data_IF_616564666646
#
_entry.id   IF_616564666646
#
_cell.length_a   1.000
_cell.length_b   1.000
_cell.length_c   1.000
_cell.angle_alpha   90.00
_cell.angle_beta   90.00
_cell.angle_gamma   90.00
#
_symmetry.space_group_name_H-M   'P 1'
#
loop_
_entity.id
_entity.type
_entity.pdbx_description
1 polymer ?
#
# COMPACT_ATOMS: atom_id res chain seq x y z
N UNK A 1 -26.90 -7.76 16.17
CA UNK A 1 -25.05 -7.91 15.98
C UNK A 1 -24.35 -9.39 14.97
N UNK A 2 -24.54 -9.77 13.54
CA UNK A 2 -23.63 -10.67 13.02
C UNK A 2 -22.96 -11.22 14.00
N UNK A 3 -23.15 -12.46 14.64
CA UNK A 3 -21.68 -13.13 15.56
C UNK A 3 -20.53 -13.16 14.15
N UNK A 4 -19.55 -12.22 14.72
CA UNK A 4 -18.18 -12.34 14.26
C UNK A 4 -18.04 -13.94 14.48
N UNK A 5 -17.72 -14.47 13.59
CA UNK A 5 -17.30 -15.84 13.40
C UNK A 5 -16.01 -16.02 14.80
N UNK A 6 -16.23 -16.10 15.67
CA UNK A 6 -15.16 -16.23 16.92
C UNK A 6 -14.10 -17.46 16.29
N UNK A 7 -12.63 -16.96 16.58
CA UNK A 7 -11.68 -18.30 15.45
C UNK A 7 -11.93 -18.72 14.22
N UNK A 8 -10.74 -18.34 13.75
CA UNK A 8 -10.56 -19.77 12.90
C UNK A 8 -10.71 -20.86 13.32
N UNK A 9 -11.20 -22.49 12.82
CA UNK A 9 -10.88 -23.35 13.51
C UNK A 9 -9.26 -23.70 13.60
N UNK A 10 -9.62 -25.22 13.32
CA UNK A 10 -8.10 -25.92 13.31
C UNK A 10 -7.39 -26.07 11.76
N UNK A 11 -8.17 -25.05 10.99
CA UNK A 11 -7.82 -24.49 9.70
C UNK A 11 -6.57 -24.13 9.27
N UNK A 12 -5.73 -24.77 8.60
CA UNK A 12 -4.17 -23.97 8.21
C UNK A 12 -4.49 -23.29 6.74
N UNK A 13 -4.63 -22.18 6.35
CA UNK A 13 -4.97 -21.58 4.96
C UNK A 13 -3.17 -21.64 4.30
N UNK A 14 -3.24 -22.64 3.08
CA UNK A 14 -2.33 -23.04 2.02
C UNK A 14 -2.78 -21.21 1.20
N UNK A 15 -1.58 -21.22 1.11
CA UNK A 15 -1.31 -19.93 -0.73
C UNK A 15 -2.10 -19.93 -1.75
N UNK A 16 -2.44 -21.60 -1.90
CA UNK A 16 -3.49 -21.73 -3.33
C UNK A 16 -4.68 -21.09 -2.80
N UNK A 17 -5.39 -20.94 -1.55
CA UNK A 17 -6.76 -20.58 -1.03
C UNK A 17 -6.47 -19.27 -1.19
N UNK A 18 -5.78 -18.67 -1.44
CA UNK A 18 -6.33 -17.00 -1.54
C UNK A 18 -5.95 -16.93 -2.90
N UNK A 19 -5.71 -18.06 -4.03
CA UNK A 19 -5.61 -17.53 -5.09
C UNK A 19 -6.83 -17.25 -5.97
N UNK A 20 -7.31 -15.84 -6.66
CA UNK A 20 -8.77 -15.53 -7.24
C UNK A 20 -8.98 -16.11 -8.61
N UNK A 21 -9.10 -15.51 -9.39
CA UNK A 21 -9.44 -15.39 -10.81
C UNK A 21 -7.47 -15.09 -11.64
N UNK A 22 -7.71 -15.69 -12.70
CA UNK A 22 -6.46 -15.85 -13.52
C UNK A 22 -6.37 -14.60 -13.85
N UNK A 23 -4.73 -13.74 -13.19
CA UNK A 23 -4.03 -12.46 -13.44
C UNK A 23 -4.47 -12.38 -14.95
N UNK A 24 -4.73 -11.27 -15.52
CA UNK A 24 -4.83 -10.80 -17.22
C UNK A 24 -3.83 -9.62 -17.62
N UNK A 25 -2.81 -9.44 -16.54
CA UNK A 25 -2.08 -8.72 -16.56
C UNK A 25 -0.60 -9.31 -18.09
N UNK A 26 -0.10 -8.46 -19.04
CA UNK A 26 0.67 -9.11 -19.77
C UNK A 26 2.12 -9.71 -19.28
N UNK A 27 2.65 -10.55 -20.10
CA UNK A 27 3.69 -12.06 -19.66
C UNK A 27 4.80 -10.87 -19.03
N UNK A 28 5.44 -10.99 -18.40
CA UNK A 28 6.69 -10.44 -17.76
C UNK A 28 5.96 -8.90 -16.48
N UNK A 29 4.68 -8.79 -16.35
CA UNK A 29 4.41 -7.60 -15.52
C UNK A 29 4.63 -8.05 -14.44
N UNK A 30 5.63 -6.48 -13.59
CA UNK A 30 5.78 -6.87 -11.93
C UNK A 30 4.35 -7.15 -11.40
N UNK A 31 3.50 -6.66 -11.48
CA UNK A 31 2.28 -6.76 -10.96
C UNK A 31 1.71 -8.41 -10.29
N UNK A 32 2.48 -9.51 -11.26
CA UNK A 32 2.38 -10.75 -10.76
C UNK A 32 3.41 -11.45 -9.85
N UNK A 33 4.43 -10.57 -9.62
CA UNK A 33 5.22 -10.71 -8.58
C UNK A 33 4.52 -10.08 -7.03
N UNK A 34 4.27 -9.00 -7.42
CA UNK A 34 3.26 -8.73 -6.16
C UNK A 34 2.15 -9.39 -6.19
N UNK A 35 1.20 -9.63 -6.74
CA UNK A 35 0.43 -10.94 -6.43
C UNK A 35 0.65 -11.82 -5.42
N UNK A 36 1.61 -13.05 -6.27
CA UNK A 36 2.65 -13.66 -5.22
C UNK A 36 3.00 -13.53 -3.87
N UNK A 37 3.63 -12.45 -3.28
CA UNK A 37 3.91 -11.73 -2.20
C UNK A 37 2.71 -11.72 -1.23
N UNK A 38 1.75 -10.92 -2.02
CA UNK A 38 0.50 -11.13 -1.08
C UNK A 38 -0.29 -12.16 -0.76
N UNK A 39 -0.42 -13.27 -1.75
CA UNK A 39 -0.96 -14.56 -1.18
C UNK A 39 -0.16 -15.40 -0.32
N UNK A 40 1.33 -14.99 -0.32
CA UNK A 40 2.15 -15.93 0.62
C UNK A 40 1.98 -15.19 1.94
N UNK A 41 1.46 -13.63 1.82
CA UNK A 41 2.02 -12.90 2.95
C UNK A 41 0.50 -13.53 4.21
N UNK A 42 -0.65 -13.34 3.18
CA UNK A 42 -1.57 -13.98 3.34
C UNK A 42 -2.09 -15.27 4.09
N UNK A 43 -1.34 -16.44 3.68
CA UNK A 43 -0.91 -17.87 3.95
C UNK A 43 0.25 -17.37 5.21
N UNK A 44 1.26 -17.16 5.42
CA UNK A 44 2.34 -16.58 6.44
C UNK A 44 1.38 -16.37 7.36
N UNK A 45 0.38 -15.42 7.76
CA UNK A 45 0.37 -14.47 8.93
C UNK A 45 -1.38 -15.01 9.34
N UNK A 46 -1.58 -16.18 8.57
CA UNK A 46 -3.08 -17.14 8.38
C UNK A 46 -4.08 -16.07 8.40
N UNK A 47 -4.50 -15.23 8.08
CA UNK A 47 -5.10 -14.00 7.66
C UNK A 47 -6.15 -14.89 7.16
N UNK A 48 -7.57 -14.58 8.06
CA UNK A 48 -9.06 -15.31 7.62
C UNK A 48 -9.47 -14.53 6.24
N UNK A 49 -9.62 -15.21 5.17
CA UNK A 49 -10.45 -14.51 4.06
C UNK A 49 -11.55 -13.85 4.21
N UNK A 50 -12.38 -13.91 5.19
CA UNK A 50 -13.94 -13.51 5.67
C UNK A 50 -13.45 -11.97 6.71
N UNK A 51 -12.34 -11.82 6.66
CA UNK A 51 -11.71 -10.76 7.37
C UNK A 51 -10.81 -9.79 7.16
N UNK A 52 -10.68 -10.16 5.77
CA UNK A 52 -9.57 -9.35 4.98
C UNK A 52 -10.48 -9.21 4.02
N UNK A 53 -9.80 -7.61 3.43
CA UNK A 53 -10.71 -6.96 2.66
C UNK A 53 -9.69 -6.39 1.54
N UNK A 54 -9.62 -6.38 0.48
CA UNK A 54 -8.62 -5.80 -0.71
C UNK A 54 -9.45 -4.65 -1.03
N UNK A 55 -8.85 -3.31 -1.47
CA UNK A 55 -9.64 -2.31 -1.87
C UNK A 55 -9.14 -1.80 -3.11
N UNK A 56 -9.42 -1.49 -3.82
CA UNK A 56 -8.85 -0.57 -5.32
C UNK A 56 -9.18 0.36 -6.06
N UNK A 57 -9.16 0.83 -6.89
CA UNK A 57 -9.20 2.41 -7.48
C UNK A 57 -9.44 1.69 -8.73
N UNK A 58 -8.67 2.54 -10.00
CA UNK A 58 -8.84 1.85 -11.31
C UNK A 58 -7.32 1.84 -12.20
N UNK A 59 -7.26 1.11 -12.99
CA UNK A 59 -5.97 0.85 -13.09
C UNK A 59 -5.38 -0.43 -13.31
N UNK A 60 -4.25 -1.29 -14.26
CA UNK A 60 -3.67 -2.22 -13.77
C UNK A 60 -3.46 -3.21 -13.23
N UNK A 61 -2.77 -2.09 -11.73
CA UNK A 61 -2.67 -2.69 -10.58
C UNK A 61 -4.06 -2.81 -9.92
N UNK A 62 -4.78 -1.46 -10.09
CA UNK A 62 -6.28 -1.83 -9.45
C UNK A 62 -7.33 -3.07 -10.19
N UNK A 63 -6.73 -3.71 -10.66
CA UNK A 63 -7.55 -5.07 -10.85
C UNK A 63 -7.44 -6.04 -9.71
N UNK A 64 -5.91 -5.98 -8.81
CA UNK A 64 -6.01 -6.68 -7.64
C UNK A 64 -7.09 -7.23 -6.73
N UNK A 65 -8.23 -6.98 -6.59
CA UNK A 65 -9.31 -7.82 -5.36
C UNK A 65 -9.90 -8.58 -6.37
N UNK A 66 -9.43 -8.95 -7.76
CA UNK A 66 -10.20 -9.81 -8.54
C UNK A 66 -9.64 -11.38 -8.82
N UNK A 67 -8.24 -10.80 -8.02
CA UNK A 67 -7.24 -12.01 -7.93
C UNK A 67 -6.87 -12.75 -6.79
N UNK A 68 -7.58 -11.85 -5.78
CA UNK A 68 -7.23 -12.65 -4.38
C UNK A 68 -8.37 -13.27 -3.67
N UNK A 69 -8.71 -14.65 -3.47
CA UNK A 69 -9.77 -14.99 -2.45
C UNK A 69 -10.45 -14.52 -1.67
N UNK A 70 -10.40 -13.12 -1.42
CA UNK A 70 -11.16 -12.43 -0.20
C UNK A 70 -12.02 -11.65 -0.71
N UNK A 71 -13.00 -10.71 0.60
CA UNK A 71 -13.79 -9.91 0.47
C UNK A 71 -12.84 -8.89 -0.66
N UNK A 72 -13.32 -8.13 -2.01
CA UNK A 72 -12.90 -7.03 -2.49
C UNK A 72 -13.72 -6.13 -3.10
N UNK A 73 -13.31 -4.63 -3.06
CA UNK A 73 -13.54 -3.56 -3.75
C UNK A 73 -13.21 -3.07 -4.28
N UNK A 74 -13.79 -3.39 -5.93
CA UNK A 74 -13.21 -2.81 -6.85
C UNK A 74 -13.56 -1.21 -7.31
N UNK A 75 -13.35 0.01 -6.92
CA UNK A 75 -14.23 1.82 -6.88
C UNK A 75 -13.72 1.94 -8.09
N UNK A 76 -14.25 3.49 -7.61
CA UNK A 76 -13.64 4.44 -9.26
C UNK A 76 -12.26 4.79 -8.85
N UNK A 77 -11.93 5.39 -10.24
CA UNK A 77 -10.21 6.08 -9.60
C UNK A 77 -10.21 6.57 -9.05
N UNK A 78 -8.78 6.81 -8.09
CA UNK A 78 -8.65 7.89 -6.82
C UNK A 78 -8.97 7.94 -6.07
N UNK A 79 -10.18 6.27 -5.65
CA UNK A 79 -11.44 6.58 -4.74
C UNK A 79 -11.08 5.42 -3.83
N UNK A 80 -10.14 4.74 -3.85
CA UNK A 80 -9.64 3.36 -3.57
C UNK A 80 -9.86 3.58 -1.42
N UNK A 81 -9.14 4.70 -1.62
CA UNK A 81 -8.56 5.27 -0.06
C UNK A 81 -9.91 5.97 0.96
N UNK A 82 -10.50 6.72 0.07
CA UNK A 82 -11.88 6.59 0.59
C UNK A 82 -12.82 5.26 1.00
N UNK A 83 -13.00 4.64 0.15
CA UNK A 83 -13.50 3.51 0.24
C UNK A 83 -12.78 2.38 1.71
N UNK A 84 -11.64 2.32 1.54
CA UNK A 84 -10.85 1.85 2.58
C UNK A 84 -10.84 2.37 3.94
N UNK A 85 -11.06 3.95 4.11
CA UNK A 85 -11.97 4.69 5.20
C UNK A 85 -13.09 4.75 5.72
N UNK A 86 -14.15 4.00 5.06
CA UNK A 86 -15.30 4.20 5.37
C UNK A 86 -15.09 1.99 5.77
N UNK A 87 -15.00 1.62 5.19
CA UNK A 87 -14.54 0.02 5.86
C UNK A 87 -14.35 0.23 7.03
N UNK A 88 -12.83 0.61 7.32
CA UNK A 88 -12.14 0.80 8.68
C UNK A 88 -13.06 1.47 9.61
N UNK A 89 -13.68 2.40 9.66
CA UNK A 89 -14.23 3.37 10.55
C UNK A 89 -15.53 2.42 10.74
N UNK A 90 -15.97 1.69 10.19
CA UNK A 90 -16.99 0.53 10.50
C UNK A 90 -16.69 -0.17 10.99
N UNK A 91 -15.63 -1.16 10.38
CA UNK A 91 -15.55 -2.27 11.00
C UNK A 91 -13.83 -2.56 10.79
N UNK A 92 -13.53 -1.75 12.14
CA UNK A 92 -12.03 -1.75 12.66
C UNK A 92 -11.41 -2.98 12.88
N UNK A 93 -11.96 -4.35 13.01
CA UNK A 93 -11.23 -5.53 12.88
C UNK A 93 -11.21 -5.56 11.73
N UNK A 94 -11.59 -5.46 10.91
CA UNK A 94 -11.04 -6.05 9.13
C UNK A 94 -9.57 -5.41 9.02
N UNK A 95 -8.86 -6.80 8.13
CA UNK A 95 -7.66 -6.30 8.17
C UNK A 95 -7.81 -6.04 6.51
N UNK A 96 -7.69 -4.58 6.15
CA UNK A 96 -7.46 -3.54 5.02
C UNK A 96 -6.82 -3.38 4.38
N UNK A 97 -6.27 -3.72 3.06
CA UNK A 97 -5.05 -3.58 2.15
C UNK A 97 -5.74 -2.72 0.64
N UNK A 98 -4.84 -2.06 0.53
CA UNK A 98 -5.01 -0.73 -0.76
C UNK A 98 -4.10 -1.00 -1.61
N UNK A 99 -4.67 -1.30 -3.03
CA UNK A 99 -3.57 -1.14 -3.84
C UNK A 99 -4.31 -0.38 -4.87
N UNK A 100 -3.24 0.42 -5.54
CA UNK A 100 -3.55 1.60 -6.15
C UNK A 100 -1.91 1.88 -7.33
N UNK A 101 -2.01 2.14 -8.25
CA UNK A 101 -1.42 2.59 -9.50
C UNK A 101 -0.67 3.51 -9.01
N UNK A 102 0.59 4.27 -9.56
CA UNK A 102 1.04 5.46 -8.93
C UNK A 102 0.28 6.55 -9.48
N UNK A 103 -0.73 6.59 -10.80
CA UNK A 103 -1.29 7.64 -11.21
C UNK A 103 -2.73 8.12 -10.09
N UNK A 104 -3.40 6.33 -10.33
CA UNK A 104 -4.32 6.12 -9.08
C UNK A 104 -4.18 6.79 -7.78
N UNK A 105 -3.07 6.80 -7.15
CA UNK A 105 -2.66 7.44 -6.32
C UNK A 105 -2.67 8.58 -5.77
N UNK A 106 -1.16 9.18 -7.03
CA UNK A 106 -0.51 10.32 -6.80
C UNK A 106 -1.15 11.49 -7.87
N UNK A 107 -2.25 11.01 -8.46
CA UNK A 107 -2.96 12.10 -9.57
C UNK A 107 -4.56 12.63 -8.67
N UNK A 108 -4.95 11.33 -9.90
CA UNK A 108 -6.67 11.99 -9.23
C UNK A 108 -7.16 11.83 -7.82
N UNK A 109 -6.07 10.42 -7.24
CA UNK A 109 -6.21 10.02 -5.50
C UNK A 109 -5.17 11.10 -4.55
N UNK A 110 -4.87 12.25 -5.53
CA UNK A 110 -3.50 12.78 -4.29
C UNK A 110 -4.13 13.42 -3.09
N UNK A 111 -5.03 13.45 -3.34
CA UNK A 111 -5.94 14.94 -1.86
C UNK A 111 -6.20 13.35 -1.04
N UNK A 112 -6.99 12.25 -1.39
CA UNK A 112 -7.52 11.49 -0.43
C UNK A 112 -6.04 10.36 -0.08
N UNK A 113 -4.78 10.30 -0.64
CA UNK A 113 -3.71 9.73 0.10
C UNK A 113 -3.44 10.73 0.54
N UNK A 114 -2.85 12.05 0.46
CA UNK A 114 -2.82 13.32 1.73
C UNK A 114 -3.43 13.07 3.16
N UNK A 115 -4.61 12.74 3.08
CA UNK A 115 -5.56 12.77 4.26
C UNK A 115 -5.98 11.62 4.40
N UNK A 116 -5.21 10.32 4.03
CA UNK A 116 -5.27 8.63 4.60
C UNK A 116 -4.08 8.89 5.30
N UNK A 117 -2.87 9.30 4.95
CA UNK A 117 -1.77 9.72 5.76
C UNK A 117 -1.78 10.19 6.90
N UNK A 118 -2.62 11.48 6.88
CA UNK A 118 -2.78 12.35 7.89
C UNK A 118 -3.91 11.66 8.60
N UNK A 119 -4.69 10.37 8.62
CA UNK A 119 -5.80 10.44 9.51
C UNK A 119 -5.17 8.72 9.98
N UNK A 120 -4.10 8.17 9.48
CA UNK A 120 -3.62 7.10 10.19
C UNK A 120 -3.88 6.12 10.35
N UNK A 121 -4.91 5.76 9.46
CA UNK A 121 -5.70 4.46 9.94
C UNK A 121 -4.97 2.83 9.80
N UNK A 122 -5.53 2.47 10.48
CA UNK A 122 -4.83 0.23 10.36
C UNK A 122 -5.23 0.13 9.00
N UNK A 123 -4.39 0.09 8.77
CA UNK A 123 -4.41 -0.19 6.81
C UNK A 123 -3.19 -0.25 6.33
N UNK A 124 -3.06 -1.32 5.05
CA UNK A 124 -1.61 -1.56 4.77
C UNK A 124 -2.16 -1.16 2.97
N UNK A 125 -1.32 -0.23 2.42
CA UNK A 125 -1.31 0.65 1.37
C UNK A 125 -0.65 0.38 0.22
N UNK A 126 -0.40 -0.68 -0.67
CA UNK A 126 0.63 -0.67 -1.74
C UNK A 126 0.11 -0.31 -3.33
N UNK A 127 0.94 1.12 -3.46
CA UNK A 127 1.24 1.83 -4.62
C UNK A 127 2.09 1.34 -5.44
N UNK A 128 1.98 0.24 -6.59
CA UNK A 128 2.01 -0.33 -7.88
C UNK A 128 2.84 0.79 -8.55
N UNK A 129 4.36 1.39 -8.66
CA UNK A 129 4.11 2.27 -9.27
C UNK A 129 5.04 2.01 -10.64
N UNK A 130 4.56 2.19 -11.76
CA UNK A 130 5.07 1.60 -12.87
C UNK A 130 5.76 2.59 -13.96
N UNK A 131 5.77 4.33 -13.17
CA UNK A 131 6.17 5.76 -14.06
C UNK A 131 4.91 5.41 -15.18
N UNK A 132 3.81 5.18 -15.23
CA UNK A 132 2.55 5.43 -16.32
C UNK A 132 1.63 4.82 -16.36
N UNK A 133 0.77 5.79 -17.07
CA UNK A 133 -0.18 5.01 -17.01
C UNK A 133 -0.92 3.80 -18.16
N UNK A 134 -0.54 2.92 -17.36
CA UNK A 134 -0.65 1.75 -18.31
C UNK A 134 -1.97 1.14 -18.57
N UNK A 135 -2.86 0.84 -18.20
CA UNK A 135 -3.95 0.35 -18.54
C UNK A 135 -5.13 1.41 -19.66
N UNK A 136 -4.84 2.70 -20.16
CA UNK A 136 -5.24 3.93 -20.79
C UNK A 136 -3.84 3.73 -21.80
N UNK A 137 -3.04 3.16 -21.91
CA UNK A 137 -2.29 3.36 -23.13
C UNK A 137 -0.93 4.22 -22.86
N UNK A 138 -0.05 4.38 -22.23
CA UNK A 138 1.12 5.16 -22.18
C UNK A 138 0.88 6.73 -22.14
N UNK A 139 -0.06 7.26 -21.10
CA UNK A 139 0.10 8.35 -21.04
C UNK A 139 1.14 8.55 -19.76
N UNK A 140 1.46 9.56 -19.26
CA UNK A 140 2.30 10.17 -18.35
C UNK A 140 1.54 10.56 -17.15
N UNK A 141 2.10 9.82 -16.21
CA UNK A 141 1.55 9.49 -14.41
C UNK A 141 2.52 10.79 -13.96
N UNK A 142 2.15 11.03 -12.77
CA UNK A 142 3.38 12.45 -11.67
C UNK A 142 4.29 11.96 -11.34
N UNK A 143 4.65 9.96 -11.47
CA UNK A 143 5.99 9.61 -11.31
C UNK A 143 7.00 9.16 -12.73
N UNK A 144 6.42 9.73 -13.62
CA UNK A 144 7.09 9.11 -15.14
C UNK A 144 8.08 10.23 -15.27
N UNK A 145 9.38 9.95 -15.18
CA UNK A 145 10.71 10.34 -15.18
C UNK A 145 10.92 11.85 -16.25
N UNK A 146 11.36 12.79 -15.89
CA UNK A 146 11.28 14.22 -16.88
C UNK A 146 11.87 13.34 -18.42
N UNK A 147 11.48 14.31 -19.49
CA UNK A 147 11.74 13.85 -20.70
C UNK A 147 11.36 12.26 -21.37
N UNK A 148 10.63 11.41 -20.51
CA UNK A 148 10.20 10.50 -20.57
C UNK A 148 8.98 10.55 -21.27
N UNK A 149 9.07 10.10 -22.98
CA UNK A 149 7.85 10.08 -24.18
C UNK A 149 6.60 9.10 -24.06
N UNK A 150 5.76 9.69 -24.02
CA UNK A 150 4.12 9.29 -23.73
C UNK A 150 3.50 9.44 -24.68
N UNK A 151 2.16 9.13 -24.65
CA UNK A 151 0.79 9.10 -25.88
C UNK A 151 0.93 10.44 -25.69
N UNK A 152 0.43 11.44 -24.30
CA UNK A 152 0.28 12.67 -24.22
C UNK A 152 1.26 13.53 -24.20
N UNK A 153 2.71 13.23 -23.97
CA UNK A 153 3.38 14.01 -24.04
C UNK A 153 4.79 13.13 -24.53
N UNK A 154 4.73 14.14 -26.38
CA UNK A 154 5.56 12.76 -27.27
C UNK A 154 6.81 13.76 -27.58
N UNK A 155 7.18 14.66 -27.00
CA UNK A 155 8.71 15.32 -26.65
C UNK A 155 9.44 14.71 -25.28
N UNK A 156 8.58 14.22 -24.72
CA UNK A 156 8.99 14.10 -22.84
C UNK A 156 8.36 14.21 -22.12
N UNK A 157 8.44 14.10 -20.87
CA UNK A 157 7.56 14.43 -19.94
C UNK A 157 8.01 15.86 -19.50
N UNK A 158 7.31 16.91 -19.35
CA UNK A 158 7.84 18.33 -19.14
C UNK A 158 8.57 18.49 -16.88
N UNK A 159 7.72 17.63 -16.36
CA UNK A 159 7.76 18.51 -14.96
C UNK A 159 8.98 17.16 -14.61
N UNK A 160 9.90 17.18 -13.45
CA UNK A 160 10.51 16.56 -12.78
C UNK A 160 9.09 15.25 -12.15
N UNK A 161 9.56 13.90 -11.93
CA UNK A 161 9.03 13.34 -11.19
C UNK A 161 8.51 13.48 -9.87
N UNK A 162 7.37 13.73 -9.52
CA UNK A 162 6.57 13.60 -8.36
C UNK A 162 7.70 12.33 -7.53
N UNK A 163 8.49 13.12 -6.04
CA UNK A 163 9.18 11.77 -5.17
C UNK A 163 7.44 11.33 -4.27
N UNK A 164 7.50 10.09 -4.45
CA UNK A 164 6.39 10.21 -3.64
C UNK A 164 6.35 9.47 -2.04
N UNK A 165 7.52 9.20 -1.66
CA UNK A 165 8.52 8.93 -0.23
C UNK A 165 8.42 10.56 0.53
N UNK A 166 9.55 11.11 -0.38
CA UNK A 166 9.13 12.68 0.10
C UNK A 166 7.97 13.56 0.40
N UNK A 167 7.34 13.13 -0.32
CA UNK A 167 5.56 13.55 0.07
C UNK A 167 5.19 12.99 1.07
N UNK A 168 5.47 12.14 0.85
CA UNK A 168 4.52 10.95 2.49
C UNK A 168 5.43 11.34 3.41
N UNK A 169 6.65 10.94 3.19
CA UNK A 169 7.48 11.62 5.05
C UNK A 169 7.02 13.74 5.15
N UNK A 170 6.44 14.24 4.83
CA UNK A 170 6.19 15.37 4.88
C UNK A 170 5.07 15.55 5.40
N UNK A 171 3.98 14.67 5.53
CA UNK A 171 2.41 14.82 6.13
C UNK A 171 2.26 13.97 7.49
N UNK A 172 2.06 15.26 8.75
CA UNK A 172 2.54 15.54 10.05
C UNK A 172 2.03 14.02 10.76
N UNK A 173 1.61 13.23 10.54
CA UNK A 173 1.06 11.98 10.99
C UNK A 173 0.89 10.75 10.58
N UNK A 174 2.05 10.56 9.28
CA UNK A 174 2.57 9.40 8.65
C UNK A 174 3.03 9.02 9.97
N UNK A 175 2.65 7.70 9.58
CA UNK A 175 3.34 6.52 10.38
C UNK A 175 4.12 5.51 10.26
N UNK A 176 4.09 5.20 8.92
CA UNK A 176 4.42 4.43 8.04
C UNK A 176 4.84 4.35 6.86
N UNK A 177 6.27 4.54 6.29
CA UNK A 177 6.41 4.46 4.79
C UNK A 177 8.00 3.77 4.42
N UNK A 178 7.32 3.22 4.15
CA UNK A 178 8.59 2.00 3.02
C UNK A 178 8.60 1.63 1.17
N UNK A 179 9.89 2.15 0.65
CA UNK A 179 10.19 1.30 -0.63
C UNK A 179 10.40 0.07 -0.54
N UNK A 180 10.33 -0.63 -1.52
CA UNK A 180 10.80 -1.93 -1.87
C UNK A 180 10.39 -2.18 -3.79
N UNK A 181 10.95 -3.17 -4.53
CA UNK A 181 10.86 -3.76 -5.37
C UNK A 181 10.46 -5.00 -5.83
N UNK A 182 9.85 -4.77 -7.19
CA UNK A 182 9.27 -6.41 -7.68
C UNK A 182 10.16 -7.43 -7.37
N UNK A 183 11.38 -6.88 -8.74
CA UNK A 183 11.89 -8.06 -8.74
C UNK A 183 13.38 -8.40 -7.61
N UNK A 184 12.61 -7.65 -6.19
CA UNK A 184 13.93 -8.39 -5.00
C UNK A 184 12.19 -8.86 -4.15
N UNK A 185 12.06 -10.44 -4.35
CA UNK A 185 10.76 -11.07 -4.36
C UNK A 185 11.29 -11.23 -2.39
N UNK A 186 12.34 -11.49 -1.67
CA UNK A 186 12.56 -11.57 -0.69
C UNK A 186 12.14 -10.32 0.27
N UNK A 187 12.83 -9.29 -0.49
CA UNK A 187 12.72 -7.86 0.11
C UNK A 187 11.14 -7.12 0.07
N UNK A 188 10.08 -7.69 -1.57
CA UNK A 188 8.81 -7.44 -1.12
C UNK A 188 8.17 -8.24 -0.40
N UNK A 189 8.57 -9.29 0.04
CA UNK A 189 7.24 -10.05 1.17
C UNK A 189 7.91 -9.80 2.92
N UNK A 190 8.91 -9.49 2.69
CA UNK A 190 9.34 -8.81 4.10
C UNK A 190 9.12 -7.18 4.55
N UNK A 191 8.99 -6.55 3.55
CA UNK A 191 8.37 -4.88 3.58
C UNK A 191 7.18 -5.17 3.64
N UNK A 192 6.05 -6.03 2.79
CA UNK A 192 4.53 -6.34 2.82
C UNK A 192 4.74 -6.51 4.54
N UNK A 193 5.33 -7.77 5.05
CA UNK A 193 4.84 -8.17 6.48
C UNK A 193 5.08 -7.32 6.95
N UNK A 194 6.31 -6.14 7.19
CA UNK A 194 6.25 -5.27 8.38
C UNK A 194 5.24 -3.94 7.98
N UNK A 195 4.93 -4.15 6.68
CA UNK A 195 3.53 -2.58 6.38
C UNK A 195 2.47 -3.44 7.16
N UNK A 196 2.14 -4.39 6.93
CA UNK A 196 0.94 -5.44 7.76
C UNK A 196 1.12 -5.68 8.92
N UNK A 197 2.78 -5.76 10.13
CA UNK A 197 2.33 -5.99 11.32
C UNK A 197 1.98 -4.46 12.19
N UNK A 198 2.84 -3.45 11.05
CA UNK A 198 2.36 -2.07 11.62
C UNK A 198 0.94 -1.27 12.33
N UNK A 199 0.61 -0.68 13.42
CA UNK A 199 -0.70 -0.36 13.53
C UNK A 199 -0.68 1.01 13.18
N UNK A 200 -1.36 1.36 12.28
CA UNK A 200 -1.67 2.57 11.33
C UNK A 200 -1.75 2.52 10.09
N UNK A 201 -1.51 3.32 9.38
CA UNK A 201 -1.61 3.51 7.79
C UNK A 201 -0.23 3.44 7.06
N UNK A 202 0.25 2.16 6.82
CA UNK A 202 1.31 1.63 5.77
C UNK A 202 1.69 2.31 4.66
N UNK A 203 1.95 3.09 4.19
CA UNK A 203 2.40 3.56 2.81
C UNK A 203 4.22 2.58 2.45
N UNK A 204 3.35 2.09 1.28
CA UNK A 204 4.72 1.16 0.38
C UNK A 204 4.63 1.51 -0.42
N UNK A 205 5.46 2.09 -1.41
CA UNK A 205 5.89 2.43 -2.99
C UNK A 205 6.66 0.91 -3.13
N UNK A 206 5.64 0.28 -4.25
CA UNK A 206 6.10 -0.85 -5.09
C UNK A 206 7.17 -0.18 -6.00
N UNK A 207 8.32 -0.59 -6.45
CA UNK A 207 8.49 -0.16 -7.94
C UNK A 207 8.14 -1.21 -9.00
N UNK A 208 7.67 -1.02 -9.52
CA UNK A 208 6.77 -2.10 -10.19
C UNK A 208 7.25 -1.98 -12.10
N UNK A 209 7.68 -3.02 -12.38
CA UNK A 209 8.11 -3.09 -14.07
C UNK A 209 7.30 -3.21 -15.06
N UNK A 210 6.50 -2.38 -16.01
CA UNK A 210 5.51 -2.62 -16.98
C UNK A 210 6.57 -2.96 -18.58
N UNK A 211 6.09 -3.74 -18.74
CA UNK A 211 7.04 -4.37 -19.90
C UNK A 211 6.52 -4.09 -21.03
N UNK A 212 5.24 -3.28 -21.49
CA UNK A 212 4.83 -2.80 -22.64
C UNK A 212 5.36 -1.59 -22.71
N UNK A 213 5.05 -0.81 -21.99
CA UNK A 213 5.06 1.02 -21.88
C UNK A 213 6.53 1.37 -21.18
N UNK A 214 6.68 0.95 -20.51
CA UNK A 214 7.99 1.45 -19.47
C UNK A 214 9.14 0.21 -19.13
N UNK A 215 9.85 -0.62 -20.29
CA UNK A 215 10.46 -1.73 -20.05
C UNK A 215 11.59 -1.22 -19.77
N UNK A 216 12.12 -0.34 -20.09
CA UNK A 216 13.59 0.13 -19.67
C UNK A 216 13.52 1.24 -18.17
N UNK A 217 12.71 1.37 -17.44
CA UNK A 217 12.50 2.88 -16.42
C UNK A 217 13.49 2.18 -15.23
N UNK A 218 13.63 0.61 -15.04
CA UNK A 218 14.21 0.41 -13.37
C UNK A 218 14.85 -1.06 -14.44
N UNK A 219 15.08 -1.23 -15.60
CA UNK A 219 16.26 -2.68 -15.99
C UNK A 219 17.66 -1.98 -16.02
N UNK A 220 18.23 -1.02 -15.55
CA UNK A 220 19.13 -0.46 -15.16
C UNK A 220 19.31 -1.33 -13.81
N UNK A 221 18.71 -0.73 -12.50
CA UNK A 221 18.66 -1.15 -11.36
C UNK A 221 18.41 -2.47 -11.17
N UNK A 222 17.58 -3.44 -12.27
CA UNK A 222 17.93 -4.87 -12.34
C UNK A 222 19.02 -5.09 -12.94
N UNK A 223 20.19 -4.74 -13.47
CA UNK A 223 21.16 -5.02 -14.42
C UNK A 223 22.52 -4.45 -13.40
N UNK A 224 22.49 -3.26 -12.69
CA UNK A 224 23.65 -3.03 -11.39
C UNK A 224 22.93 -2.99 -10.37
N UNK A 225 23.80 -4.23 -9.60
CA UNK A 225 23.00 -3.92 -8.21
C UNK A 225 23.70 -3.21 -6.81
N UNK A 226 24.48 -2.46 -7.57
CA UNK A 226 25.29 -1.01 -6.87
C UNK A 226 24.69 -0.03 -7.21
N UNK A 227 23.15 -0.08 -7.82
CA UNK A 227 22.25 1.28 -8.21
C UNK A 227 21.12 1.06 -6.54
N UNK A 228 21.36 -0.22 -6.05
CA UNK A 228 20.35 -0.29 -4.86
C UNK A 228 20.85 -0.30 -3.70
N UNK A 229 20.32 0.16 -3.03
CA UNK A 229 20.96 0.45 -1.40
C UNK A 229 20.01 -0.21 -0.55
N UNK A 230 20.35 -1.46 0.22
CA UNK A 230 19.26 -1.39 1.18
C UNK A 230 19.02 -0.68 2.48
N UNK A 231 17.92 0.07 3.04
CA UNK A 231 18.10 0.16 4.50
C UNK A 231 18.12 -1.08 5.34
N UNK A 232 18.73 -1.03 6.50
CA UNK A 232 19.19 -1.86 7.60
C UNK A 232 18.53 -1.32 9.00
N UNK A 233 17.54 -2.24 9.52
CA UNK A 233 17.44 -2.02 11.01
C UNK A 233 17.06 -3.79 11.59
N UNK A 234 17.56 -3.32 13.23
CA UNK A 234 16.98 -4.66 14.18
C UNK A 234 15.79 -5.11 14.04
N UNK A 235 14.83 -3.98 13.64
CA UNK A 235 13.55 -5.04 13.88
C UNK A 235 12.66 -4.55 12.20
N UNK A 236 13.59 -4.75 11.23
CA UNK A 236 12.58 -4.70 10.13
C UNK A 236 13.08 -5.44 8.94
N UNK A 237 13.14 -4.91 7.56
CA UNK A 237 13.09 -5.92 6.50
C UNK A 237 14.68 -6.65 6.35
N UNK A 238 14.70 -7.78 6.93
CA UNK A 238 15.49 -8.62 6.67
C UNK A 238 15.51 -9.92 5.54
N UNK A 239 16.74 -9.38 4.91
CA UNK A 239 16.76 -10.58 4.12
C UNK A 239 17.76 -10.69 3.38
N UNK A 240 19.09 -11.63 4.05
CA UNK A 240 20.14 -12.67 3.88
C UNK A 240 20.59 -13.20 2.83
N UNK A 241 19.97 -13.33 2.25
CA UNK A 241 19.75 -13.83 1.04
C UNK A 241 20.41 -12.88 0.11
N UNK A 242 19.46 -11.38 -0.03
CA UNK A 242 19.92 -10.76 -0.62
C UNK A 242 21.25 -9.50 -0.30
N UNK A 243 21.54 -9.52 0.93
CA UNK A 243 22.65 -8.64 1.47
C UNK A 243 24.23 -9.63 0.66
N UNK A 244 24.02 -10.66 -0.18
CA UNK A 244 25.15 -11.25 -1.34
C UNK A 244 25.32 -10.48 -2.34
N UNK A 245 23.82 -9.37 -2.77
CA UNK A 245 23.76 -9.29 -4.14
C UNK A 245 23.49 -7.39 -4.02
N UNK A 246 23.31 -6.55 -3.03
CA UNK A 246 23.16 -5.79 -2.55
C UNK A 246 23.87 -5.49 -1.73
N UNK A 247 25.50 -5.03 -1.81
CA UNK A 247 26.54 -4.73 -0.90
C UNK A 247 26.03 -3.38 -0.21
N UNK A 248 25.26 -2.29 -0.54
CA UNK A 248 25.55 -0.97 -0.26
C UNK A 248 24.57 -1.57 0.38
N UNK A 249 24.71 -1.21 2.17
CA UNK A 249 23.65 -1.36 3.41
C UNK A 249 24.03 0.00 3.95
N UNK A 250 23.48 0.34 4.67
CA UNK A 250 22.88 1.86 5.47
C UNK A 250 22.04 1.47 6.80
N UNK A 251 22.97 1.22 7.42
CA UNK A 251 22.17 1.21 9.08
C UNK A 251 21.32 2.66 9.07
N UNK A 252 20.22 2.44 9.50
CA UNK A 252 18.81 3.80 9.53
C UNK A 252 17.93 3.36 10.91
N UNK A 253 17.81 4.57 11.55
CA UNK A 253 16.97 4.54 12.60
C UNK A 253 15.11 5.02 12.09
N UNK A 254 14.61 3.94 11.98
CA UNK A 254 13.12 4.34 10.90
C UNK A 254 12.17 5.41 12.32
N UNK A 255 12.83 5.46 13.65
CA UNK A 255 12.08 6.16 14.48
C UNK A 255 12.51 8.17 13.82
N UNK A 256 13.81 8.09 13.27
CA UNK A 256 14.25 9.35 12.69
C UNK A 256 13.71 10.01 11.36
N UNK A 257 12.37 10.62 11.44
CA UNK A 257 11.77 11.34 10.52
C UNK A 257 12.72 12.64 9.58
N UNK A 258 14.23 13.37 10.26
CA UNK A 258 14.81 13.89 9.68
C UNK A 258 15.49 13.26 8.65
N UNK A 259 16.26 11.87 9.08
CA UNK A 259 17.12 10.93 8.30
C UNK A 259 16.18 10.67 7.40
N UNK A 260 14.81 9.88 7.61
CA UNK A 260 13.81 9.71 6.87
C UNK A 260 13.70 10.39 5.56
N UNK A 261 13.63 11.97 5.82
CA UNK A 261 13.56 12.84 4.81
C UNK A 261 14.94 13.08 3.62
N UNK A 262 16.00 13.15 4.32
CA UNK A 262 17.10 13.04 3.50
C UNK A 262 16.94 11.71 3.14
N UNK A 263 16.72 10.89 3.25
CA UNK A 263 17.09 9.91 2.21
C UNK A 263 16.21 9.53 1.41
N UNK A 264 15.05 10.13 1.67
CA UNK A 264 14.14 10.14 0.21
C UNK A 264 14.31 10.90 -0.47
N UNK A 265 15.47 12.13 -0.64
CA UNK A 265 15.19 13.11 -1.60
C UNK A 265 16.29 12.46 -2.11
N UNK A 266 17.50 11.16 -1.53
CA UNK A 266 18.69 10.98 -2.70
C UNK A 266 18.65 10.05 -3.88
N UNK A 267 19.35 10.87 -5.10
CA UNK A 267 18.86 10.34 -6.30
C UNK A 267 20.09 9.41 -6.77
N UNK A 268 21.23 9.05 -5.94
CA UNK A 268 22.06 8.57 -6.67
C UNK A 268 22.16 6.81 -6.54
N UNK A 269 21.40 6.69 -5.82
CA UNK A 269 20.62 4.83 -5.41
C UNK A 269 19.14 4.91 -5.21
N UNK A 270 19.03 4.05 -5.62
CA UNK A 270 17.46 3.34 -5.24
C UNK A 270 17.62 2.72 -3.96
N UNK A 271 17.13 3.25 -2.93
CA UNK A 271 17.08 2.50 -1.39
C UNK A 271 15.83 2.05 -1.37
N UNK A 272 15.93 1.00 -0.57
CA UNK A 272 15.11 -0.13 -0.49
C UNK A 272 14.92 -0.10 0.85
N UNK A 273 13.89 -0.23 1.78
CA UNK A 273 13.47 -0.78 3.18
C UNK A 273 12.24 0.26 3.55
N UNK A 274 12.41 0.34 4.72
CA UNK A 274 11.64 1.08 5.76
C UNK A 274 12.11 2.86 6.07
N UNK A 275 11.72 3.78 5.45
CA UNK A 275 11.91 4.95 5.66
C UNK A 275 11.98 5.60 7.00
N UNK A 276 10.82 5.06 7.46
CA UNK A 276 9.94 5.63 8.19
C UNK A 276 8.91 4.75 9.27
N UNK A 277 8.83 4.71 10.76
CA UNK A 277 8.28 3.83 11.55
C UNK A 277 7.99 4.48 12.77
N UNK A 278 6.42 4.44 13.23
CA UNK A 278 6.35 5.51 14.10
C UNK A 278 4.90 4.88 15.15
N UNK A 279 4.93 3.75 15.63
CA UNK A 279 3.60 3.23 16.16
C UNK A 279 2.72 3.90 17.03
N UNK A 280 3.21 5.05 17.64
CA UNK A 280 2.70 5.76 18.50
C UNK A 280 1.94 7.18 18.49
N UNK A 281 1.98 7.24 16.75
CA UNK A 281 0.76 8.16 15.86
C UNK A 281 -0.29 8.05 15.97
N UNK A 282 -1.22 8.69 16.70
CA UNK A 282 -2.55 8.36 16.76
C UNK A 282 -3.20 7.91 15.50
N UNK A 283 -4.32 6.84 15.57
CA UNK A 283 -4.98 6.50 14.46
C UNK A 283 -6.55 7.04 14.45
N UNK A 284 -7.01 7.35 13.41
CA UNK A 284 -8.09 8.14 13.57
C UNK A 284 -9.56 7.41 14.16
N UNK A 285 -9.55 6.39 13.58
CA UNK A 285 -10.83 4.82 13.85
C UNK A 285 -10.78 5.02 15.09
N UNK A 286 -9.44 5.03 16.03
CA UNK A 286 -9.75 5.00 17.20
C UNK A 286 -9.67 5.95 18.37
N UNK A 287 -9.64 7.34 17.89
CA UNK A 287 -9.81 8.64 18.08
C UNK A 287 -11.35 8.76 18.34
N UNK A 288 -12.06 8.23 17.05
CA UNK A 288 -13.24 8.50 16.76
C UNK A 288 -13.93 7.05 17.11
N UNK A 289 -13.77 6.49 17.52
CA UNK A 289 -14.23 5.13 17.92
C UNK A 289 -15.45 5.68 18.80
N UNK A 290 -16.90 5.32 18.49
CA UNK A 290 -17.96 5.29 19.17
C UNK A 290 -18.49 4.07 20.04
N UNK A 291 -18.55 3.91 20.98
CA UNK A 291 -18.52 2.86 21.77
C UNK A 291 -20.07 2.23 21.34
N UNK A 292 -19.96 0.98 20.80
CA UNK A 292 -20.79 -0.13 20.44
C UNK A 292 -22.05 -0.23 21.15
N UNK A 293 -23.19 0.77 21.02
CA UNK A 293 -24.14 0.30 21.79
C UNK A 293 -24.99 -0.71 21.10
N UNK A 294 -25.53 -1.83 22.51
CA UNK A 294 -26.83 -2.34 22.36
C UNK A 294 -27.85 -2.26 21.72
N UNK A 295 -28.73 -2.93 20.79
CA UNK A 295 -30.04 -2.81 20.68
C UNK A 295 -31.00 -1.89 21.22
N UNK A 296 -30.58 -2.34 22.24
CA UNK A 296 -31.94 -2.01 23.95
C UNK A 296 -31.04 -0.38 24.45
N UNK A 297 -29.72 0.32 24.58
CA UNK A 297 -29.56 1.60 24.51
C UNK A 297 -30.03 2.40 23.28
N UNK A 298 -29.71 1.47 22.19
CA UNK A 298 -30.09 2.75 21.01
C UNK A 298 -31.66 2.92 20.60
N UNK A 299 -31.90 1.79 20.94
CA UNK A 299 -33.76 2.51 21.20
C UNK A 299 -34.01 3.33 22.55
N UNK A 300 -33.36 3.36 23.88
CA UNK A 300 -33.58 4.23 24.75
C UNK A 300 -33.02 5.39 24.19
N UNK A 301 -32.09 5.15 23.96
CA UNK A 301 -31.73 6.88 23.12
C UNK A 301 -32.50 7.71 22.25
N UNK A 302 -33.01 7.28 21.10
CA UNK A 302 -34.08 7.59 20.11
C UNK A 302 -34.73 7.87 21.34
N UNK A 303 -35.86 6.91 21.90
CA UNK A 303 -36.69 7.49 22.75
C UNK A 303 -36.81 8.93 23.75
N UNK A 304 -35.54 8.93 24.53
CA UNK A 304 -35.40 9.90 24.90
C UNK A 304 -35.03 11.18 24.01
N UNK A 305 -34.33 11.24 23.22
CA UNK A 305 -34.37 11.96 21.86
C UNK A 305 -35.71 12.45 21.48
N UNK A 306 -36.59 12.05 21.15
CA UNK A 306 -38.01 12.21 20.84
C UNK A 306 -38.96 12.18 21.98
N UNK A 307 -38.66 12.11 22.87
CA UNK A 307 -39.23 12.92 23.85
C UNK A 307 -39.27 14.59 24.36
N UNK A 308 -37.51 14.77 23.86
CA UNK A 308 -37.39 16.12 23.79
C UNK A 308 -38.02 17.19 22.94
N UNK A 309 -38.93 16.59 21.87
CA UNK A 309 -39.80 16.74 21.08
C UNK A 309 -41.38 16.66 21.06
N UNK A 310 -41.55 15.93 21.97
CA UNK A 310 -42.88 15.76 22.33
C UNK A 310 -43.29 16.79 22.93
N UNK A 311 -44.63 17.52 22.36
CA UNK A 311 -45.51 18.78 23.00
C UNK A 311 -46.51 17.82 23.47
#
# INVERSE_FOLDING_TARGET
MLPVLDKAGDHQYEMAEYEGARARWCPGCGDHSVLTAVQRLLAAEQMIPEQTVFVSGIGCSSRFPHYVKTYGFHGLHGRALPAATGIKLNRPELTVFVAMGDGDCTSIGAAHWVHALRYNMDMTVMMLDNGIYGLTKNQTSPTTPQGFKSNTQPYGSYLPALNPLAASLGITNASFVAQTAEWAPSHLYATLRAAYKHKGFSFVRILQRCPVYTPSLFQRAVQEPERIQLLVHDDGVVTPDLEKIYKAQLHHDPADLAAARQLAEQDDRIILGVFYRNPSKPRYEETRRVVPRTPAERVTLLEEEFARYAV
#
